data_IF_996387906949
#
_entry.id   IF_996387906949
#
_cell.length_a   1.000
_cell.length_b   1.000
_cell.length_c   1.000
_cell.angle_alpha   90.00
_cell.angle_beta   90.00
_cell.angle_gamma   90.00
#
_symmetry.space_group_name_H-M   'P 1'
#
loop_
_entity.id
_entity.type
_entity.pdbx_description
1 polymer ?
#
# COMPACT_ATOMS: atom_id res chain seq x y z
N UNK A 1 -76.14 52.49 -11.96
CA UNK A 1 -74.91 52.86 -11.42
C UNK A 1 -73.70 52.83 -12.34
N UNK A 2 -74.41 53.60 -13.10
CA UNK A 2 -72.62 54.21 -13.55
C UNK A 2 -71.14 53.49 -13.84
N UNK A 3 -70.86 53.97 -15.23
CA UNK A 3 -71.22 54.76 -16.22
C UNK A 3 -70.17 55.89 -15.91
N UNK A 4 -69.17 56.19 -16.28
CA UNK A 4 -68.09 57.44 -16.85
C UNK A 4 -67.19 56.67 -17.32
N UNK A 5 -66.74 57.03 -18.66
CA UNK A 5 -66.31 58.02 -19.46
C UNK A 5 -65.36 59.25 -19.30
N UNK A 6 -64.09 58.98 -19.85
CA UNK A 6 -63.17 59.83 -20.88
C UNK A 6 -62.66 60.95 -20.08
N UNK A 7 -62.16 61.93 -20.14
CA UNK A 7 -60.23 61.99 -20.33
C UNK A 7 -59.48 62.68 -19.99
N UNK A 8 -58.02 62.78 -19.60
CA UNK A 8 -57.12 63.87 -19.80
C UNK A 8 -55.90 63.28 -20.98
N UNK A 9 -56.15 64.16 -22.03
CA UNK A 9 -54.89 64.30 -23.16
C UNK A 9 -53.65 65.19 -22.34
N UNK A 10 -52.11 65.02 -22.86
CA UNK A 10 -51.43 65.17 -22.32
C UNK A 10 -50.00 64.26 -22.80
N UNK A 11 -49.56 64.43 -23.62
CA UNK A 11 -49.13 65.10 -24.61
C UNK A 11 -47.30 65.01 -25.13
N UNK A 12 -46.78 64.52 -25.93
CA UNK A 12 -45.22 64.63 -25.62
C UNK A 12 -44.32 63.54 -26.75
N UNK A 13 -44.10 63.88 -28.34
CA UNK A 13 -43.42 62.84 -28.64
C UNK A 13 -42.43 62.16 -28.36
N UNK A 14 -42.23 60.84 -28.50
CA UNK A 14 -40.73 60.25 -28.92
C UNK A 14 -39.76 61.59 -29.12
N UNK A 15 -39.00 61.55 -28.37
CA UNK A 15 -36.94 61.64 -28.78
C UNK A 15 -36.80 60.37 -28.09
N UNK A 16 -35.53 60.42 -29.52
CA UNK A 16 -34.74 59.23 -29.33
C UNK A 16 -33.71 59.54 -28.52
N UNK A 17 -33.54 58.37 -27.30
CA UNK A 17 -32.28 58.67 -26.39
C UNK A 17 -32.27 57.60 -25.86
N UNK A 18 -30.88 57.01 -27.07
CA UNK A 18 -30.17 55.76 -27.07
C UNK A 18 -30.42 55.24 -25.81
N UNK A 19 -30.62 53.81 -25.87
CA UNK A 19 -30.43 52.53 -24.20
C UNK A 19 -28.49 53.19 -24.13
N UNK A 20 -28.49 53.16 -23.26
CA UNK A 20 -27.42 52.89 -22.17
C UNK A 20 -26.60 51.76 -22.79
N UNK A 21 -25.62 52.09 -23.72
CA UNK A 21 -24.54 50.84 -24.44
C UNK A 21 -24.77 49.65 -23.45
N UNK A 22 -24.63 48.14 -23.79
CA UNK A 22 -24.13 47.24 -23.32
C UNK A 22 -22.82 47.26 -22.81
N UNK A 23 -22.58 48.17 -21.92
CA UNK A 23 -21.34 48.03 -21.22
C UNK A 23 -20.88 47.20 -20.45
N UNK A 24 -19.99 46.53 -21.78
CA UNK A 24 -19.08 45.99 -20.64
C UNK A 24 -18.96 45.20 -19.60
N UNK A 25 -19.33 44.03 -18.94
CA UNK A 25 -18.93 43.78 -17.95
C UNK A 25 -17.78 43.60 -17.56
N UNK A 26 -16.80 44.58 -16.94
CA UNK A 26 -15.20 44.37 -16.71
C UNK A 26 -14.70 43.18 -16.80
N UNK A 27 -13.62 42.85 -17.08
CA UNK A 27 -12.81 41.94 -16.30
C UNK A 27 -12.51 42.07 -15.22
N UNK A 28 -13.09 41.31 -14.54
CA UNK A 28 -12.94 40.94 -13.26
C UNK A 28 -11.86 39.53 -13.12
N UNK A 29 -11.78 38.71 -14.32
CA UNK A 29 -11.03 37.61 -14.86
C UNK A 29 -9.79 38.12 -14.56
N UNK A 30 -8.94 37.79 -13.59
CA UNK A 30 -7.15 37.60 -13.33
C UNK A 30 -6.52 39.23 -12.88
N UNK A 31 -7.13 39.55 -11.79
CA UNK A 31 -5.96 40.62 -11.29
C UNK A 31 -5.13 39.45 -10.52
N UNK A 32 -4.75 38.19 -9.74
CA UNK A 32 -3.99 37.79 -9.07
C UNK A 32 -2.91 37.24 -9.81
N UNK A 33 -2.96 36.70 -11.06
CA UNK A 33 -1.97 36.11 -11.50
C UNK A 33 -1.19 36.90 -12.79
N UNK A 34 -2.07 38.21 -12.75
CA UNK A 34 -1.62 39.17 -13.74
C UNK A 34 -0.27 39.94 -12.45
N UNK A 35 -0.69 40.08 -11.44
CA UNK A 35 0.23 40.74 -10.07
C UNK A 35 1.03 40.02 -9.76
N UNK A 36 1.08 38.50 -9.69
CA UNK A 36 1.67 37.90 -9.72
C UNK A 36 2.96 37.61 -11.26
N UNK A 37 2.44 37.82 -12.05
CA UNK A 37 3.17 37.63 -13.04
C UNK A 37 4.60 39.02 -13.51
N UNK A 38 3.27 39.87 -12.83
CA UNK A 38 4.29 41.32 -13.72
C UNK A 38 5.19 41.61 -12.48
N UNK A 39 5.33 40.93 -10.69
CA UNK A 39 6.06 40.37 -9.99
C UNK A 39 7.27 39.98 -10.27
N UNK A 40 6.98 38.60 -10.67
CA UNK A 40 8.34 38.01 -11.28
C UNK A 40 9.04 38.65 -12.73
N UNK A 41 8.88 40.32 -12.98
CA UNK A 41 9.19 40.06 -14.49
C UNK A 41 8.62 40.45 -15.24
N UNK A 42 7.17 39.94 -15.43
CA UNK A 42 6.48 39.63 -16.56
C UNK A 42 7.24 39.10 -18.16
N UNK A 43 6.78 39.95 -19.31
CA UNK A 43 7.08 39.33 -20.11
C UNK A 43 9.29 38.49 -20.55
N UNK A 44 9.76 39.57 -19.80
CA UNK A 44 11.19 39.84 -19.63
C UNK A 44 11.93 38.64 -19.06
N UNK A 45 11.13 37.78 -17.78
CA UNK A 45 11.26 37.12 -16.93
C UNK A 45 10.77 35.77 -17.52
N UNK A 46 9.93 35.64 -17.70
CA UNK A 46 8.95 34.28 -17.96
C UNK A 46 7.87 34.50 -19.25
N UNK A 47 8.11 35.30 -20.34
CA UNK A 47 7.91 34.92 -21.25
C UNK A 47 6.49 35.68 -21.11
N UNK A 48 5.60 35.70 -22.85
CA UNK A 48 4.34 35.64 -23.10
C UNK A 48 3.62 34.50 -22.65
N UNK A 49 2.51 34.87 -21.98
CA UNK A 49 1.61 33.71 -21.63
C UNK A 49 0.89 33.10 -23.00
N UNK A 50 1.45 31.87 -23.32
CA UNK A 50 0.62 30.88 -24.27
C UNK A 50 -1.24 30.42 -23.94
N UNK A 51 -1.30 30.52 -22.80
CA UNK A 51 -2.73 29.87 -22.83
C UNK A 51 -3.41 31.36 -21.06
N UNK A 52 -4.81 31.57 -21.82
CA UNK A 52 -5.00 32.37 -20.61
C UNK A 52 -6.60 32.10 -20.60
N UNK A 53 -7.20 30.69 -21.06
CA UNK A 53 -8.34 30.77 -21.40
C UNK A 53 -9.28 30.55 -19.70
N UNK A 54 -8.50 29.56 -19.21
CA UNK A 54 -9.16 29.22 -18.09
C UNK A 54 -8.75 30.14 -16.87
N UNK A 55 -9.83 31.04 -16.54
CA UNK A 55 -9.63 32.36 -15.42
C UNK A 55 -8.28 32.25 -14.24
N UNK A 56 -8.69 30.60 -14.15
CA UNK A 56 -7.50 30.14 -12.88
C UNK A 56 -6.16 29.79 -13.14
N UNK A 57 -5.82 29.53 -14.45
CA UNK A 57 -4.32 29.40 -14.20
C UNK A 57 -3.85 30.54 -16.04
N UNK A 58 -2.65 30.80 -15.57
CA UNK A 58 -2.02 31.63 -17.10
C UNK A 58 -0.59 30.06 -17.58
N UNK A 59 -0.89 29.55 -18.88
CA UNK A 59 0.16 28.93 -18.90
C UNK A 59 0.89 29.67 -19.54
N UNK A 60 2.44 29.67 -19.35
CA UNK A 60 3.44 30.21 -19.99
C UNK A 60 4.71 29.33 -20.59
N UNK A 61 5.73 29.48 -21.00
CA UNK A 61 6.27 29.23 -22.21
C UNK A 61 7.39 28.19 -21.31
N UNK A 62 7.98 27.25 -21.54
CA UNK A 62 9.27 26.17 -21.24
C UNK A 62 8.33 25.67 -19.47
N UNK A 63 7.07 25.14 -19.76
CA UNK A 63 6.66 24.21 -18.78
C UNK A 63 6.41 25.07 -18.00
N UNK A 64 6.01 26.28 -17.13
CA UNK A 64 5.77 26.98 -16.09
C UNK A 64 3.70 27.29 -16.93
N UNK A 65 3.68 27.76 -15.20
CA UNK A 65 2.26 28.29 -14.94
C UNK A 65 2.32 29.14 -14.08
N UNK A 66 1.27 30.30 -13.92
CA UNK A 66 0.51 30.58 -12.52
C UNK A 66 -0.63 30.51 -12.33
N UNK A 67 -0.95 30.08 -11.39
CA UNK A 67 -2.55 29.14 -11.29
C UNK A 67 -2.33 29.63 -9.72
N UNK A 68 -3.88 29.73 -9.41
CA UNK A 68 -4.74 29.93 -7.77
C UNK A 68 -5.90 28.76 -7.46
N UNK A 69 -5.92 28.84 -6.17
CA UNK A 69 -7.24 28.18 -5.72
C UNK A 69 -8.46 29.49 -5.27
N UNK A 70 -9.81 29.19 -5.97
CA UNK A 70 -10.73 30.10 -5.63
C UNK A 70 -10.39 30.75 -4.68
N UNK A 71 -10.58 29.65 -3.24
CA UNK A 71 -10.04 29.84 -1.79
C UNK A 71 -8.88 30.63 -1.65
N UNK A 72 -7.77 30.94 -2.34
CA UNK A 72 -6.42 31.50 -1.63
C UNK A 72 -6.55 33.13 -1.96
N UNK A 73 -5.93 33.68 -1.69
CA UNK A 73 -5.88 35.62 -1.71
C UNK A 73 -4.65 35.76 -2.74
N UNK A 74 -4.40 34.72 -3.61
CA UNK A 74 -2.97 34.55 -3.76
C UNK A 74 -2.58 33.67 -5.05
N UNK A 75 -1.90 33.68 -5.89
CA UNK A 75 -1.49 33.46 -7.38
C UNK A 75 -0.24 32.56 -7.32
N UNK A 76 0.21 31.72 -7.65
CA UNK A 76 1.39 30.96 -7.24
C UNK A 76 2.00 30.64 -8.82
N UNK A 77 3.64 30.39 -8.49
CA UNK A 77 3.75 30.03 -9.84
C UNK A 77 4.81 28.28 -9.65
N UNK A 78 3.87 27.90 -10.53
CA UNK A 78 4.66 25.84 -11.09
C UNK A 78 5.14 26.10 -12.10
N UNK A 79 6.69 25.62 -11.79
CA UNK A 79 7.63 25.05 -13.39
C UNK A 79 8.28 23.99 -12.95
N UNK A 80 8.96 23.41 -14.48
CA UNK A 80 9.83 22.83 -14.36
C UNK A 80 9.26 21.11 -14.13
N UNK A 81 9.91 20.28 -13.55
CA UNK A 81 9.87 19.21 -13.10
C UNK A 81 8.70 19.25 -12.68
N UNK A 82 8.14 19.59 -11.35
CA UNK A 82 6.87 19.69 -10.81
C UNK A 82 5.86 20.20 -11.79
N UNK A 83 5.91 21.10 -12.59
CA UNK A 83 4.96 21.41 -13.40
C UNK A 83 4.40 20.37 -14.45
N UNK A 84 5.29 19.52 -15.02
CA UNK A 84 4.97 18.54 -15.92
C UNK A 84 5.07 17.64 -15.19
N UNK A 85 4.87 16.70 -14.08
CA UNK A 85 4.17 16.13 -12.83
C UNK A 85 3.15 16.25 -12.39
N UNK A 86 3.11 17.60 -12.21
CA UNK A 86 1.37 18.42 -11.85
C UNK A 86 0.48 18.14 -13.19
N UNK A 87 1.01 18.17 -14.38
CA UNK A 87 0.44 17.75 -15.21
C UNK A 87 -0.23 16.78 -15.84
N UNK A 88 1.04 15.93 -15.46
CA UNK A 88 0.79 14.42 -15.91
C UNK A 88 -0.05 13.62 -15.14
N UNK A 89 -0.10 14.51 -13.59
CA UNK A 89 -0.96 13.64 -12.53
C UNK A 89 -2.81 14.19 -12.92
N UNK A 90 -3.34 15.71 -13.05
CA UNK A 90 -4.58 15.90 -13.62
C UNK A 90 -4.61 17.56 -13.66
N UNK A 91 -3.51 17.83 -13.19
CA UNK A 91 -3.57 19.45 -13.26
C UNK A 91 -4.23 20.02 -11.93
N UNK A 92 -5.23 20.94 -12.39
CA UNK A 92 -6.30 21.47 -11.90
C UNK A 92 -7.10 20.38 -11.04
N UNK A 93 -7.47 19.57 -11.69
CA UNK A 93 -7.99 18.23 -10.71
C UNK A 93 -7.17 17.32 -9.69
N UNK A 94 -6.02 17.48 -9.77
CA UNK A 94 -5.40 16.88 -8.47
C UNK A 94 -5.06 18.24 -7.55
N UNK A 95 -5.25 19.49 -8.13
CA UNK A 95 -5.70 20.99 -7.11
C UNK A 95 -4.30 21.99 -7.41
N UNK A 96 -5.30 23.19 -7.27
CA UNK A 96 -4.15 24.08 -7.66
C UNK A 96 -3.64 24.43 -6.18
N UNK A 97 -2.16 25.10 -6.62
CA UNK A 97 -0.91 25.19 -5.84
C UNK A 97 -1.71 25.99 -4.73
N UNK A 98 -0.72 25.98 -4.01
CA UNK A 98 -0.50 26.41 -2.34
C UNK A 98 0.30 27.34 -2.10
N UNK A 99 1.42 26.95 -2.80
CA UNK A 99 3.03 27.40 -2.46
C UNK A 99 3.91 27.70 -4.27
N UNK A 100 4.87 28.59 -4.22
CA UNK A 100 5.71 28.96 -5.25
C UNK A 100 6.45 27.65 -4.82
N UNK A 101 7.53 27.18 -5.65
CA UNK A 101 8.23 26.15 -5.43
C UNK A 101 9.37 26.78 -4.70
N UNK A 102 9.31 25.97 -3.64
CA UNK A 102 10.08 26.41 -2.36
C UNK A 102 11.78 25.25 -2.52
N UNK A 103 12.41 25.05 -2.27
CA UNK A 103 13.54 24.25 -1.43
C UNK A 103 13.52 23.22 -0.01
N UNK A 104 13.62 22.42 -0.69
CA UNK A 104 13.58 21.45 0.87
C UNK A 104 14.46 21.45 2.02
N UNK A 105 14.24 21.46 3.28
CA UNK A 105 14.89 21.58 4.33
C UNK A 105 16.34 20.99 4.38
N UNK A 106 16.87 19.82 3.59
CA UNK A 106 17.96 19.18 3.45
C UNK A 106 18.68 19.83 2.34
N UNK A 107 18.09 21.00 1.83
CA UNK A 107 18.85 21.80 0.59
C UNK A 107 18.53 20.96 -0.91
N UNK A 108 17.99 19.59 -0.76
CA UNK A 108 18.49 18.56 -1.89
C UNK A 108 17.54 18.56 -2.86
N UNK A 109 15.96 18.97 -2.43
CA UNK A 109 15.46 18.54 -3.53
C UNK A 109 14.15 20.01 -3.28
N UNK A 110 13.13 20.19 -4.49
CA UNK A 110 12.17 21.05 -4.20
C UNK A 110 11.04 20.81 -3.98
N UNK A 111 9.81 21.96 -3.45
CA UNK A 111 8.50 20.61 -3.93
C UNK A 111 7.84 22.31 -3.77
N UNK A 112 6.20 21.66 -4.06
CA UNK A 112 5.24 22.23 -4.29
C UNK A 112 3.72 21.71 -3.26
N UNK A 113 3.18 22.97 -2.65
CA UNK A 113 2.22 21.70 -1.97
C UNK A 113 0.90 22.80 -2.97
N UNK A 114 -0.62 21.59 -3.08
CA UNK A 114 -1.52 21.49 -3.61
C UNK A 114 -2.65 21.79 -2.68
N UNK A 115 -3.60 22.41 -3.36
CA UNK A 115 -5.28 21.90 -2.40
C UNK A 115 -5.30 21.88 -1.28
N UNK A 116 -4.93 23.54 -0.68
CA UNK A 116 -4.35 23.73 0.17
C UNK A 116 -3.78 23.41 1.46
N UNK A 117 -2.90 22.13 1.14
CA UNK A 117 -1.80 21.44 1.63
C UNK A 117 -2.03 20.39 2.08
N UNK A 118 -3.12 19.66 1.28
CA UNK A 118 -3.14 18.18 1.55
C UNK A 118 -3.02 17.41 0.30
N UNK A 119 -2.33 18.05 -0.41
CA UNK A 119 -1.14 17.67 -2.01
C UNK A 119 0.06 18.40 -1.75
N UNK A 120 0.71 17.25 -2.67
CA UNK A 120 2.12 17.64 -2.62
C UNK A 120 2.62 17.05 -3.65
N UNK A 121 4.27 17.76 -4.25
CA UNK A 121 5.15 17.28 -5.22
C UNK A 121 6.11 17.86 -4.92
N UNK A 122 6.79 16.74 -5.02
CA UNK A 122 8.43 16.96 -4.57
C UNK A 122 9.44 16.37 -5.56
N UNK A 123 10.13 16.82 -5.93
CA UNK A 123 11.51 16.98 -6.93
C UNK A 123 12.40 16.21 -6.58
N UNK A 124 13.43 15.89 -6.69
CA UNK A 124 15.00 15.43 -6.33
C UNK A 124 15.47 15.10 -7.88
N UNK A 125 17.29 15.60 -8.03
CA UNK A 125 17.91 15.33 -9.22
C UNK A 125 17.59 13.17 -9.12
N UNK A 126 17.73 12.29 -8.12
CA UNK A 126 18.03 11.44 -8.22
C UNK A 126 16.26 10.44 -8.47
N UNK A 127 15.43 11.31 -8.06
CA UNK A 127 14.10 10.23 -7.93
C UNK A 127 13.04 10.87 -8.99
N UNK A 128 13.25 12.10 -9.67
CA UNK A 128 12.68 13.04 -10.01
C UNK A 128 11.08 13.49 -9.31
N UNK A 129 10.30 13.64 -10.32
CA UNK A 129 8.99 14.36 -9.68
C UNK A 129 7.92 13.36 -8.93
N UNK A 130 7.61 13.35 -7.46
CA UNK A 130 6.58 12.22 -7.32
C UNK A 130 5.20 12.71 -6.45
N UNK A 131 4.07 12.51 -7.24
CA UNK A 131 2.75 13.45 -6.23
C UNK A 131 2.43 12.44 -5.33
N UNK A 132 2.14 13.12 -3.84
CA UNK A 132 1.59 12.44 -2.73
C UNK A 132 0.71 13.10 -2.47
N UNK A 133 -0.67 12.60 -2.10
CA UNK A 133 -1.65 13.52 -1.26
C UNK A 133 -2.54 12.51 -0.25
N UNK A 134 -3.62 13.35 0.69
CA UNK A 134 -4.18 12.41 1.32
C UNK A 134 -4.18 11.89 3.10
N UNK A 135 -4.12 10.82 3.19
CA UNK A 135 -3.45 10.25 4.40
C UNK A 135 -2.24 9.82 4.49
N UNK A 136 -1.69 9.32 2.86
CA UNK A 136 -0.34 8.95 3.21
C UNK A 136 0.61 9.65 3.17
N UNK A 137 0.37 11.12 2.54
CA UNK A 137 1.25 12.25 2.98
C UNK A 137 1.05 13.02 4.11
N UNK A 138 -0.30 13.15 4.86
CA UNK A 138 -0.43 13.29 6.29
C UNK A 138 0.36 12.21 7.55
N UNK A 139 1.02 10.88 7.04
CA UNK A 139 1.60 10.22 7.60
C UNK A 139 2.96 10.86 7.74
N UNK A 140 3.39 10.97 6.53
CA UNK A 140 4.62 11.19 5.92
C UNK A 140 5.04 12.50 6.35
N UNK A 141 4.29 13.42 6.75
CA UNK A 141 4.34 14.95 7.43
C UNK A 141 4.96 14.64 8.40
N UNK A 142 3.77 13.40 9.30
CA UNK A 142 4.28 13.60 10.87
C UNK A 142 5.33 12.87 10.93
N UNK A 143 6.15 12.13 10.35
CA UNK A 143 7.35 11.06 10.47
C UNK A 143 8.49 12.46 9.75
N UNK A 144 8.21 13.85 9.67
CA UNK A 144 9.05 14.63 9.22
C UNK A 144 9.29 14.75 8.16
N UNK A 145 8.39 14.75 7.12
CA UNK A 145 8.74 14.59 5.46
C UNK A 145 9.96 13.81 5.09
N UNK A 146 10.64 14.17 3.98
CA UNK A 146 12.00 14.09 3.51
C UNK A 146 13.43 14.02 4.52
N UNK A 147 13.10 14.51 5.60
CA UNK A 147 13.98 14.55 6.50
C UNK A 147 13.55 12.99 7.72
N UNK A 148 12.64 12.62 7.05
CA UNK A 148 12.21 11.20 7.71
C UNK A 148 13.33 10.07 7.77
N UNK A 149 13.41 8.89 8.22
CA UNK A 149 13.77 7.61 7.78
C UNK A 149 13.17 6.85 6.40
N UNK A 150 12.46 7.58 6.05
CA UNK A 150 11.84 7.02 4.53
C UNK A 150 12.47 7.77 3.68
N UNK A 151 12.89 9.26 3.70
CA UNK A 151 13.32 10.18 2.72
C UNK A 151 12.04 10.26 1.56
N UNK A 152 12.90 10.24 0.19
CA UNK A 152 12.03 11.51 -0.40
C UNK A 152 10.73 10.20 -1.33
N UNK A 153 9.51 10.43 -1.73
CA UNK A 153 8.93 9.50 -2.60
C UNK A 153 9.54 9.52 -3.84
N UNK A 154 9.44 8.21 -4.16
CA UNK A 154 9.97 7.86 -5.28
C UNK A 154 8.98 6.99 -6.27
N UNK A 155 7.81 7.35 -5.69
CA UNK A 155 6.29 6.70 -6.99
C UNK A 155 5.63 7.95 -6.50
N UNK A 156 4.94 8.05 -7.29
CA UNK A 156 3.04 8.67 -7.51
C UNK A 156 2.55 7.25 -6.52
N UNK A 157 0.97 7.99 -6.20
CA UNK A 157 -0.11 6.99 -5.51
C UNK A 157 -0.08 5.86 -6.13
N UNK A 158 0.36 4.66 -5.79
CA UNK A 158 -0.06 3.22 -6.62
C UNK A 158 -1.45 2.29 -6.17
N UNK A 159 -2.03 1.68 -6.84
CA UNK A 159 -3.22 0.31 -5.88
C UNK A 159 -2.15 -0.34 -5.36
N UNK A 160 -2.99 -0.72 -4.18
CA UNK A 160 -2.64 -2.04 -3.30
C UNK A 160 -3.73 -2.85 -2.66
N UNK A 161 -3.06 -4.15 -2.62
CA UNK A 161 -4.42 -5.35 -2.32
C UNK A 161 -5.57 -4.76 -1.60
N UNK A 162 -6.80 -5.49 -1.93
CA UNK A 162 -8.07 -5.23 -1.14
C UNK A 162 -8.33 -3.91 -1.19
N UNK A 163 -7.99 -3.05 -2.25
CA UNK A 163 -8.58 -1.43 -2.52
C UNK A 163 -7.29 -0.91 -1.62
N UNK A 164 -6.58 -1.30 -1.52
CA UNK A 164 -5.76 -0.31 -0.95
C UNK A 164 -4.83 0.66 -1.52
N UNK A 165 -4.51 1.77 -1.03
CA UNK A 165 -3.13 2.66 -1.89
C UNK A 165 -1.74 2.67 -1.66
N UNK A 166 -0.61 3.30 -1.84
CA UNK A 166 0.58 3.11 -1.66
C UNK A 166 1.74 4.19 -2.41
N UNK A 167 2.44 4.27 -1.49
CA UNK A 167 3.53 5.44 -1.98
C UNK A 167 5.08 4.69 -1.82
N UNK A 168 6.09 4.66 -2.49
CA UNK A 168 7.09 4.36 -2.45
C UNK A 168 7.80 5.15 -2.18
N UNK A 169 9.13 5.25 -1.02
CA UNK A 169 10.03 6.28 -0.74
C UNK A 169 11.80 5.67 -1.09
N UNK A 170 12.13 6.37 -0.54
CA UNK A 170 13.76 6.22 -0.95
C UNK A 170 14.06 5.24 -0.31
N UNK A 171 13.53 5.08 0.99
CA UNK A 171 13.73 4.15 2.41
C UNK A 171 12.83 3.11 2.83
N UNK A 172 11.66 2.90 2.14
CA UNK A 172 10.43 2.21 2.72
C UNK A 172 9.28 2.59 1.81
N UNK A 173 8.14 2.50 2.36
CA UNK A 173 6.55 2.61 1.98
C UNK A 173 5.76 3.13 3.07
N UNK A 174 4.62 3.70 2.09
CA UNK A 174 3.49 4.21 3.30
C UNK A 174 2.14 3.36 2.29
N UNK A 175 1.78 2.41 3.27
CA UNK A 175 0.27 2.13 2.06
C UNK A 175 -1.09 2.62 3.34
N UNK A 176 -2.59 2.87 3.01
CA UNK A 176 -3.15 2.75 3.39
C UNK A 176 -4.71 2.17 2.82
N UNK A 177 -5.47 2.01 3.38
CA UNK A 177 -7.03 1.64 3.83
C UNK A 177 -7.79 2.41 3.94
N UNK A 178 -9.37 2.49 3.07
CA UNK A 178 -10.26 3.27 3.81
C UNK A 178 -10.91 3.16 5.18
N UNK A 179 -10.57 1.94 5.52
CA UNK A 179 -11.05 1.39 6.96
C UNK A 179 -9.76 1.60 8.43
N UNK A 180 -8.53 1.56 7.73
CA UNK A 180 -7.78 1.49 8.68
C UNK A 180 -6.49 2.84 8.70
N UNK A 181 -6.63 3.69 7.65
CA UNK A 181 -5.97 4.72 6.87
C UNK A 181 -4.29 4.52 6.96
N UNK A 182 -3.42 5.77 6.99
CA UNK A 182 -1.99 5.54 6.63
C UNK A 182 -1.19 4.56 7.52
N UNK A 183 -0.39 3.14 7.33
CA UNK A 183 0.50 2.61 7.83
C UNK A 183 2.01 2.60 7.23
N UNK A 184 2.68 2.52 7.90
CA UNK A 184 4.21 2.01 7.58
C UNK A 184 4.17 0.79 6.83
N UNK A 185 4.87 0.74 5.76
CA UNK A 185 4.56 -0.73 4.92
C UNK A 185 6.23 -1.39 4.87
N UNK A 186 6.75 -1.31 6.60
CA UNK A 186 7.87 -1.84 6.43
C UNK A 186 7.85 -3.36 6.29
N UNK A 187 9.35 -3.48 6.66
CA UNK A 187 9.36 -5.65 6.25
C UNK A 187 9.52 -6.16 7.73
N UNK A 188 8.42 -7.81 7.64
CA UNK A 188 8.20 -8.41 8.90
C UNK A 188 8.50 -9.57 8.88
N UNK A 189 8.56 -10.25 10.54
CA UNK A 189 9.28 -11.39 10.34
C UNK A 189 8.40 -11.95 10.97
N UNK A 190 8.06 -13.13 10.13
CA UNK A 190 7.16 -14.56 10.47
C UNK A 190 8.12 -15.65 11.27
N UNK A 191 7.40 -15.82 12.89
CA UNK A 191 8.13 -16.75 13.93
C UNK A 191 7.06 -17.97 13.66
N UNK A 192 7.28 -18.90 13.86
CA UNK A 192 6.77 -20.28 14.51
C UNK A 192 6.82 -20.08 15.88
N UNK A 193 5.80 -19.99 16.81
CA UNK A 193 6.26 -20.13 18.01
C UNK A 193 5.56 -20.59 19.04
N UNK A 194 5.24 -22.12 18.33
CA UNK A 194 4.65 -23.56 18.93
C UNK A 194 3.41 -24.02 18.61
N UNK A 195 3.23 -25.02 19.38
CA UNK A 195 2.18 -25.74 18.98
C UNK A 195 1.25 -26.43 20.21
N UNK A 196 0.01 -26.77 20.40
CA UNK A 196 -0.97 -27.25 21.43
C UNK A 196 -1.03 -28.40 20.54
N UNK A 197 -0.78 -29.53 22.00
CA UNK A 197 -1.74 -30.78 21.60
C UNK A 197 -2.76 -30.97 22.17
N UNK A 198 -4.07 -30.98 21.84
CA UNK A 198 -5.54 -30.91 22.57
C UNK A 198 -5.75 -32.61 22.35
N UNK A 199 -5.20 -33.34 21.62
CA UNK A 199 -5.25 -34.92 21.99
C UNK A 199 -4.35 -35.56 21.20
N UNK A 200 -3.86 -36.36 21.65
CA UNK A 200 -2.48 -37.35 20.90
C UNK A 200 -3.10 -38.43 20.18
N UNK A 201 -2.28 -39.22 19.13
CA UNK A 201 -2.11 -40.40 18.89
C UNK A 201 -2.11 -41.03 19.98
N UNK A 202 -3.08 -42.02 20.17
CA UNK A 202 -2.63 -43.48 21.05
C UNK A 202 -3.51 -43.37 22.82
N UNK A 203 -4.44 -42.50 23.09
CA UNK A 203 -5.23 -42.45 24.24
C UNK A 203 -5.55 -43.76 24.47
N UNK A 204 -5.08 -44.90 24.23
CA UNK A 204 -5.37 -45.85 24.91
C UNK A 204 -4.58 -46.79 24.83
N UNK A 205 -3.35 -46.29 25.28
CA UNK A 205 -2.25 -47.24 25.33
C UNK A 205 -1.10 -46.65 26.18
N UNK A 206 -1.02 -46.99 26.93
CA UNK A 206 0.18 -46.45 28.31
C UNK A 206 1.88 -46.67 27.60
N UNK A 207 2.26 -46.05 26.67
CA UNK A 207 3.32 -46.79 26.02
C UNK A 207 4.02 -45.12 24.93
N UNK A 208 4.84 -44.41 26.00
CA UNK A 208 5.97 -43.54 25.59
C UNK A 208 4.96 -42.12 25.18
N UNK A 209 6.00 -41.10 25.00
CA UNK A 209 5.48 -40.31 24.50
C UNK A 209 5.29 -39.87 22.99
N UNK A 210 4.69 -39.68 21.97
CA UNK A 210 4.81 -39.84 20.76
C UNK A 210 5.81 -38.38 20.40
N UNK A 211 6.47 -38.96 19.24
CA UNK A 211 7.05 -37.89 18.72
C UNK A 211 6.32 -36.84 17.54
N UNK A 212 6.47 -35.56 17.26
CA UNK A 212 5.25 -35.01 16.14
C UNK A 212 6.42 -34.30 15.45
N UNK A 213 6.73 -34.60 14.14
CA UNK A 213 7.57 -33.65 12.90
C UNK A 213 6.24 -32.50 12.32
N UNK A 214 7.34 -31.29 12.90
CA UNK A 214 6.37 -30.39 12.11
C UNK A 214 7.36 -30.07 10.75
N UNK A 215 6.77 -29.97 9.29
CA UNK A 215 7.11 -29.30 7.94
C UNK A 215 6.52 -28.09 7.74
N UNK A 216 7.25 -26.80 7.77
CA UNK A 216 6.50 -25.51 7.90
C UNK A 216 7.01 -24.57 6.42
N UNK A 217 6.28 -24.73 5.52
CA UNK A 217 6.57 -23.99 4.24
C UNK A 217 6.18 -22.71 4.10
N UNK A 218 7.06 -21.62 3.71
CA UNK A 218 6.91 -20.15 3.71
C UNK A 218 7.24 -20.20 2.06
N UNK A 219 6.07 -19.80 1.19
CA UNK A 219 6.20 -19.40 0.14
C UNK A 219 5.72 -17.87 -0.08
N UNK A 220 6.06 -17.12 -0.98
CA UNK A 220 5.78 -15.84 -1.05
C UNK A 220 6.35 -15.46 -2.56
N UNK A 221 5.36 -15.11 -3.42
CA UNK A 221 5.31 -14.49 -4.65
C UNK A 221 6.87 -13.46 -5.10
N UNK A 222 7.12 -13.59 -3.97
CA UNK A 222 8.63 -12.34 -4.51
C UNK A 222 9.58 -12.54 -3.03
N UNK A 223 10.87 -13.01 -3.68
CA UNK A 223 11.70 -12.97 -2.72
C UNK A 223 11.71 -15.03 -2.36
N UNK A 224 12.62 -15.26 -1.42
CA UNK A 224 13.07 -16.49 -1.13
C UNK A 224 12.15 -17.42 -0.36
N UNK A 225 12.05 -18.12 -0.67
CA UNK A 225 10.69 -19.46 0.00
C UNK A 225 11.89 -20.10 0.76
N UNK A 226 11.36 -20.32 1.92
CA UNK A 226 11.48 -21.76 2.94
C UNK A 226 10.88 -22.67 3.52
N UNK A 227 11.40 -23.41 3.57
CA UNK A 227 11.20 -24.93 4.21
C UNK A 227 11.91 -24.64 5.39
N UNK A 228 11.58 -25.43 6.47
CA UNK A 228 12.02 -25.50 7.71
C UNK A 228 11.22 -26.63 8.37
N UNK A 229 12.01 -27.36 9.13
CA UNK A 229 11.64 -28.60 9.28
C UNK A 229 12.12 -28.49 10.98
N UNK A 230 11.06 -29.73 11.93
CA UNK A 230 11.53 -29.33 13.03
C UNK A 230 10.75 -30.68 13.70
N UNK A 231 11.80 -31.74 14.22
CA UNK A 231 11.15 -32.76 15.52
C UNK A 231 11.08 -32.24 17.03
N UNK A 232 9.27 -32.84 17.55
CA UNK A 232 9.51 -32.79 18.65
C UNK A 232 8.64 -34.01 19.39
N UNK A 233 9.80 -34.23 20.28
CA UNK A 233 10.00 -35.24 21.40
C UNK A 233 8.47 -34.86 22.91
N UNK A 234 8.42 -35.98 23.24
CA UNK A 234 7.61 -35.29 24.37
C UNK A 234 6.28 -34.98 24.54
N UNK A 235 6.01 -35.47 23.47
CA UNK A 235 4.31 -34.26 23.13
C UNK A 235 3.07 -34.96 23.79
N UNK A 236 2.75 -34.83 24.93
CA UNK A 236 1.54 -35.34 25.52
C UNK A 236 0.21 -34.89 24.76
N UNK A 237 -1.02 -35.01 25.41
CA UNK A 237 -2.41 -34.60 25.41
C UNK A 237 -2.51 -33.36 26.46
N UNK A 238 -2.78 -32.02 25.97
CA UNK A 238 -3.15 -30.67 26.56
C UNK A 238 -1.59 -30.34 27.25
N UNK A 239 -0.88 -30.65 26.22
CA UNK A 239 0.51 -29.82 26.42
C UNK A 239 0.88 -29.15 25.22
N UNK A 240 1.31 -27.88 25.67
CA UNK A 240 2.02 -27.11 24.73
C UNK A 240 3.61 -27.64 24.39
N UNK A 241 3.69 -27.14 23.15
CA UNK A 241 5.67 -27.12 22.91
C UNK A 241 5.63 -25.34 22.43
N UNK A 242 6.31 -24.65 22.86
CA UNK A 242 6.67 -23.31 22.59
C UNK A 242 8.08 -23.53 21.95
N UNK A 243 8.33 -22.92 20.72
CA UNK A 243 9.26 -22.74 20.01
C UNK A 243 10.07 -21.13 19.89
N UNK A 244 10.84 -20.88 19.21
CA UNK A 244 11.12 -19.39 18.37
C UNK A 244 11.77 -19.44 17.30
N UNK A 245 10.93 -20.18 15.74
CA UNK A 245 11.76 -20.40 15.17
C UNK A 245 11.51 -19.29 13.41
N UNK A 246 12.48 -18.30 13.36
CA UNK A 246 12.28 -17.55 12.24
C UNK A 246 11.94 -18.40 10.94
N UNK A 247 10.75 -18.05 10.15
CA UNK A 247 10.69 -18.69 9.00
C UNK A 247 10.81 -17.95 7.89
N UNK A 248 10.49 -16.45 8.01
CA UNK A 248 10.47 -15.78 7.02
C UNK A 248 10.67 -14.09 7.17
N UNK A 249 11.10 -13.54 6.78
CA UNK A 249 11.51 -11.65 7.01
C UNK A 249 11.46 -11.33 5.45
N UNK A 250 10.86 -10.30 5.42
CA UNK A 250 10.93 -9.32 3.88
C UNK A 250 9.41 -8.24 3.73
N UNK A 251 9.24 -8.03 2.94
CA UNK A 251 8.19 -6.87 2.55
C UNK A 251 7.25 -7.62 2.73
N UNK A 252 5.83 -7.40 3.23
CA UNK A 252 4.61 -7.70 3.62
C UNK A 252 3.96 -7.83 2.28
N UNK A 253 3.68 -8.04 1.45
CA UNK A 253 3.32 -8.76 -0.18
C UNK A 253 2.72 -9.98 -0.30
N UNK A 254 2.07 -10.40 0.78
CA UNK A 254 1.43 -11.67 0.95
C UNK A 254 2.22 -13.03 0.89
N UNK A 255 1.83 -14.11 1.57
CA UNK A 255 2.42 -15.23 1.75
C UNK A 255 1.11 -16.44 2.12
N UNK A 256 2.02 -17.61 1.89
CA UNK A 256 1.05 -18.59 2.04
C UNK A 256 2.00 -19.54 3.06
N UNK A 257 1.88 -19.87 4.24
CA UNK A 257 2.04 -20.47 5.08
C UNK A 257 1.59 -22.29 4.75
N UNK A 258 2.38 -23.12 4.61
CA UNK A 258 2.19 -24.87 3.98
C UNK A 258 2.51 -25.27 5.55
N UNK A 259 1.38 -25.74 6.22
CA UNK A 259 1.90 -26.85 7.68
C UNK A 259 1.57 -28.22 7.62
N UNK A 260 2.40 -29.17 7.34
CA UNK A 260 2.05 -30.35 7.40
C UNK A 260 3.27 -31.09 8.86
N UNK A 261 1.87 -31.76 9.31
CA UNK A 261 2.44 -32.32 10.86
C UNK A 261 1.90 -34.04 10.81
N UNK A 262 3.25 -34.81 11.07
CA UNK A 262 3.21 -35.87 10.94
C UNK A 262 3.24 -36.61 12.40
N UNK A 263 3.17 -37.64 12.50
CA UNK A 263 4.16 -38.84 13.69
C UNK A 263 5.48 -38.94 13.11
N UNK A 264 6.13 -39.00 14.41
CA UNK A 264 7.53 -39.93 13.35
C UNK A 264 7.35 -40.53 14.00
N UNK A 265 6.89 -42.16 13.78
CA UNK A 265 7.31 -43.11 14.17
C UNK A 265 8.52 -44.35 13.31
N UNK A 266 8.39 -44.09 11.98
CA UNK A 266 9.96 -44.38 11.59
C UNK A 266 10.24 -43.50 10.02
N UNK A 267 11.28 -42.65 9.93
CA UNK A 267 11.96 -42.44 8.93
C UNK A 267 12.49 -41.03 8.89
N UNK A 268 13.74 -41.04 8.56
CA UNK A 268 14.76 -39.59 8.10
C UNK A 268 14.12 -38.55 7.18
N UNK A 269 13.57 -37.72 7.46
CA UNK A 269 12.85 -36.69 6.52
C UNK A 269 13.61 -35.78 6.56
N UNK A 270 14.86 -36.02 6.74
CA UNK A 270 16.22 -34.72 7.07
C UNK A 270 16.75 -35.33 5.05
N UNK A 271 16.54 -36.49 4.59
CA UNK A 271 16.81 -36.94 3.33
C UNK A 271 15.89 -36.26 1.98
N UNK A 272 14.18 -36.19 2.63
CA UNK A 272 13.40 -35.55 1.66
C UNK A 272 13.98 -34.06 2.13
N UNK A 273 14.28 -33.44 2.95
CA UNK A 273 14.55 -32.00 2.45
C UNK A 273 15.41 -31.58 1.00
N UNK A 274 16.25 -32.14 0.58
CA UNK A 274 16.63 -31.88 -0.99
C UNK A 274 15.48 -31.61 -2.21
N UNK A 275 14.38 -32.74 -1.84
CA UNK A 275 13.24 -33.10 -3.10
C UNK A 275 12.34 -31.63 -2.55
N UNK A 276 11.95 -31.29 -1.23
CA UNK A 276 11.44 -30.19 -0.42
C UNK A 276 12.12 -28.99 -1.14
N UNK A 277 13.06 -28.51 -1.10
CA UNK A 277 14.10 -27.73 -1.61
C UNK A 277 13.50 -27.05 -2.54
N UNK A 278 14.06 -28.90 -3.82
CA UNK A 278 13.69 -28.38 -5.44
C UNK A 278 12.03 -28.56 -5.39
N UNK A 279 11.06 -28.82 -4.86
CA UNK A 279 9.76 -28.57 -5.12
C UNK A 279 9.54 -26.98 -4.82
N UNK A 280 10.42 -26.69 -3.93
CA UNK A 280 10.04 -24.90 -3.49
C UNK A 280 10.58 -24.33 -4.44
N UNK A 281 11.58 -24.58 -5.10
CA UNK A 281 12.45 -24.13 -6.23
C UNK A 281 11.95 -23.98 -7.30
N UNK A 282 11.05 -25.19 -8.14
CA UNK A 282 10.09 -25.46 -9.10
C UNK A 282 8.72 -23.93 -8.86
N UNK A 283 8.64 -24.15 -7.89
CA UNK A 283 7.45 -23.01 -7.49
C UNK A 283 7.65 -22.08 -7.11
N UNK A 284 8.75 -21.58 -7.11
CA UNK A 284 9.56 -20.42 -6.75
C UNK A 284 9.58 -20.07 -8.47
N UNK A 285 10.05 -20.70 -9.27
CA UNK A 285 10.18 -20.20 -10.86
C UNK A 285 8.98 -20.24 -11.88
N UNK A 286 8.27 -20.54 -11.49
CA UNK A 286 6.69 -20.20 -11.78
C UNK A 286 6.43 -19.00 -11.68
N UNK A 287 6.05 -18.88 -10.38
CA UNK A 287 5.70 -17.82 -9.69
C UNK A 287 6.79 -16.72 -10.40
N UNK A 288 8.14 -16.57 -10.33
CA UNK A 288 8.96 -15.68 -10.85
C UNK A 288 8.99 -14.96 -12.77
N UNK A 289 8.39 -16.47 -13.09
CA UNK A 289 8.18 -16.14 -14.42
C UNK A 289 6.98 -15.34 -14.98
N UNK A 290 5.84 -15.72 -14.22
CA UNK A 290 4.69 -15.14 -13.79
C UNK A 290 5.27 -13.13 -13.87
N UNK A 291 5.81 -13.20 -12.70
CA UNK A 291 6.47 -11.49 -12.68
C UNK A 291 7.07 -11.10 -13.19
N UNK A 292 8.42 -12.00 -13.80
CA UNK A 292 9.02 -11.25 -14.79
C UNK A 292 8.24 -10.53 -16.05
N UNK A 293 6.78 -11.02 -16.59
CA UNK A 293 6.55 -10.79 -17.62
C UNK A 293 5.63 -9.28 -17.11
N UNK A 294 5.70 -8.50 -15.68
CA UNK A 294 5.53 -7.82 -15.13
C UNK A 294 6.61 -6.87 -14.86
N UNK A 295 6.80 -5.60 -15.12
CA UNK A 295 8.20 -4.47 -15.08
C UNK A 295 7.97 -3.45 -13.73
N UNK A 296 7.75 -4.11 -12.92
CA UNK A 296 7.33 -3.59 -11.59
C UNK A 296 7.47 -3.50 -10.29
N UNK A 297 8.32 -2.23 -9.86
CA UNK A 297 9.06 -2.27 -8.26
C UNK A 297 7.91 -1.46 -7.25
N UNK A 298 8.36 -2.00 -6.23
CA UNK A 298 7.45 -1.33 -5.38
C UNK A 298 6.28 -2.21 -4.87
N UNK A 299 5.59 -1.44 -3.95
CA UNK A 299 3.93 -1.70 -3.63
C UNK A 299 3.04 -2.57 -4.68
N UNK A 300 3.19 -2.05 -5.56
CA UNK A 300 2.23 -2.54 -7.07
C UNK A 300 2.66 -3.90 -7.13
N UNK A 301 4.23 -4.45 -6.55
CA UNK A 301 4.12 -6.12 -6.33
C UNK A 301 3.22 -6.64 -5.60
N UNK A 302 2.55 -6.21 -4.63
CA UNK A 302 1.90 -6.48 -3.79
C UNK A 302 0.35 -7.13 -4.75
N UNK A 303 0.08 -6.12 -5.80
CA UNK A 303 -1.26 -6.82 -6.07
C UNK A 303 -1.13 -8.13 -7.55
N UNK A 304 0.30 -7.72 -7.90
CA UNK A 304 0.51 -8.89 -8.79
C UNK A 304 1.04 -9.98 -7.91
N UNK A 305 1.17 -10.36 -7.38
CA UNK A 305 1.59 -11.26 -5.98
C UNK A 305 0.41 -11.85 -5.39
N UNK A 306 -0.66 -11.07 -4.99
CA UNK A 306 -1.88 -11.69 -4.42
C UNK A 306 -2.98 -12.41 -5.76
N UNK A 307 -2.64 -11.78 -6.59
CA UNK A 307 -2.97 -12.83 -8.08
C UNK A 307 -2.61 -14.00 -8.34
N UNK A 308 -1.72 -13.87 -8.36
CA UNK A 308 -0.20 -15.13 -8.24
C UNK A 308 -0.63 -15.91 -7.37
N UNK A 309 -0.55 -15.71 -5.95
CA UNK A 309 -1.09 -16.46 -4.76
C UNK A 309 -2.49 -16.98 -5.46
N UNK A 310 -3.63 -16.64 -5.43
CA UNK A 310 -5.02 -17.08 -5.89
C UNK A 310 -5.07 -17.78 -6.71
N UNK A 311 -3.99 -18.09 -7.97
CA UNK A 311 -3.58 -18.86 -8.90
C UNK A 311 -2.92 -20.24 -8.64
N UNK A 312 -1.84 -20.20 -7.76
CA UNK A 312 -0.59 -21.34 -7.54
C UNK A 312 -0.82 -21.84 -6.49
N UNK A 313 -1.75 -21.48 -5.36
CA UNK A 313 -1.66 -22.24 -4.43
C UNK A 313 -2.40 -23.52 -4.41
N UNK A 314 -3.24 -23.80 -5.37
CA UNK A 314 -3.92 -25.14 -5.32
C UNK A 314 -2.76 -25.93 -6.05
N UNK A 315 -2.18 -25.69 -6.90
CA UNK A 315 -1.54 -26.35 -7.73
C UNK A 315 -0.07 -26.49 -6.74
N UNK A 316 0.38 -25.74 -5.72
CA UNK A 316 1.38 -25.89 -4.91
C UNK A 316 1.24 -26.43 -3.29
N UNK A 317 -0.08 -26.52 -2.93
CA UNK A 317 -0.25 -27.50 -2.14
C UNK A 317 -0.29 -28.91 -1.91
N UNK A 318 -1.05 -29.08 -2.97
CA UNK A 318 -1.25 -30.60 -3.66
C UNK A 318 0.48 -30.80 -3.80
N UNK A 319 1.31 -30.28 -4.59
CA UNK A 319 2.80 -30.66 -4.74
C UNK A 319 3.79 -30.71 -4.19
N UNK A 320 3.78 -29.71 -2.79
CA UNK A 320 3.92 -29.94 -1.41
C UNK A 320 3.28 -31.08 -0.59
N UNK A 321 2.26 -31.50 -0.67
CA UNK A 321 1.66 -32.39 -0.22
C UNK A 321 2.05 -33.86 -0.49
N UNK A 322 2.33 -34.23 -2.07
CA UNK A 322 2.22 -34.94 -2.80
C UNK A 322 3.80 -35.64 -2.44
N UNK A 323 4.84 -34.49 -2.16
CA UNK A 323 5.82 -34.84 -2.21
C UNK A 323 5.90 -35.95 -0.07
N UNK A 324 5.12 -35.22 0.32
CA UNK A 324 4.86 -36.92 1.61
C UNK A 324 3.93 -37.05 1.60
N UNK A 325 3.33 -37.78 0.82
CA UNK A 325 2.73 -39.11 0.85
C UNK A 325 3.31 -40.25 0.99
N UNK A 326 3.51 -39.96 2.64
CA UNK A 326 3.92 -41.35 3.37
C UNK A 326 2.90 -42.18 3.70
N UNK A 327 1.27 -41.71 3.33
CA UNK A 327 0.24 -42.93 4.01
C UNK A 327 -0.03 -42.57 5.76
N UNK A 328 0.13 -43.60 6.02
CA UNK A 328 -0.49 -43.12 7.36
C UNK A 328 -0.27 -42.36 8.67
N UNK A 329 1.10 -41.73 8.41
CA UNK A 329 1.87 -41.29 9.56
C UNK A 329 1.37 -39.56 9.29
N UNK A 330 0.53 -39.09 8.72
CA UNK A 330 -0.16 -37.75 8.30
C UNK A 330 -1.24 -37.49 9.64
N UNK A 331 -0.89 -36.44 10.58
CA UNK A 331 -1.57 -35.92 11.50
C UNK A 331 -2.59 -34.79 10.59
N UNK A 332 -1.89 -34.06 10.11
CA UNK A 332 -2.87 -33.25 9.21
C UNK A 332 -1.96 -31.77 8.70
N UNK A 333 -2.58 -31.08 7.60
CA UNK A 333 -1.77 -30.63 6.76
C UNK A 333 -2.93 -29.49 5.83
N UNK A 334 -2.47 -28.22 6.24
CA UNK A 334 -3.39 -27.17 5.53
C UNK A 334 -2.20 -26.24 5.67
N UNK A 335 -3.12 -25.03 4.21
CA UNK A 335 -2.36 -23.92 3.65
C UNK A 335 -3.16 -22.84 4.08
N UNK A 336 -2.84 -21.80 4.77
CA UNK A 336 -2.95 -20.61 5.14
C UNK A 336 -2.09 -19.32 4.64
N UNK A 337 -3.17 -18.47 3.86
CA UNK A 337 -3.28 -17.60 2.88
C UNK A 337 -3.11 -16.56 3.91
N UNK A 338 -2.14 -15.87 4.34
CA UNK A 338 -1.75 -14.14 4.72
C UNK A 338 -1.73 -13.06 3.96
N UNK A 339 -2.65 -12.82 3.39
CA UNK A 339 -2.94 -11.12 2.48
C UNK A 339 -1.89 -10.35 2.67
N UNK A 340 -1.33 -9.25 1.92
CA UNK A 340 -0.73 -8.28 2.29
C UNK A 340 -0.97 -7.08 3.01
N UNK A 341 -2.35 -6.95 3.18
CA UNK A 341 -3.09 -6.07 4.17
C UNK A 341 -2.99 -6.83 5.49
N UNK A 342 -3.67 -8.21 5.80
CA UNK A 342 -3.27 -8.98 7.26
C UNK A 342 -2.27 -9.31 7.71
N UNK A 343 -1.10 -9.00 6.90
CA UNK A 343 -0.03 -9.26 7.55
C UNK A 343 0.73 -7.76 7.59
N UNK A 344 0.69 -6.47 7.36
CA UNK A 344 0.44 -4.68 7.57
C UNK A 344 -0.53 -4.68 8.91
N UNK A 345 -2.00 -5.60 9.33
CA UNK A 345 -2.41 -4.77 10.18
C UNK A 345 -2.05 -6.11 11.57
N UNK A 346 -1.86 -7.16 11.22
CA UNK A 346 -1.27 -7.97 12.42
C UNK A 346 -0.09 -7.93 12.43
N UNK A 347 0.68 -7.12 12.18
CA UNK A 347 2.58 -6.85 12.42
C UNK A 347 2.50 -5.46 13.19
N UNK A 348 1.46 -4.88 13.02
CA UNK A 348 1.05 -3.23 13.79
C UNK A 348 0.08 -3.24 14.39
N UNK A 349 -0.52 -4.15 14.89
CA UNK A 349 -1.77 -4.58 16.03
C UNK A 349 -1.19 -3.74 16.77
N UNK A 350 -1.91 -2.62 17.69
CA UNK A 350 -1.22 -2.45 19.21
C UNK A 350 -1.57 -3.62 20.35
N UNK A 351 -2.08 -4.03 20.25
CA UNK A 351 -2.84 -5.43 20.97
C UNK A 351 -1.28 -6.10 20.66
N UNK A 352 -0.86 -6.59 22.22
CA UNK A 352 0.45 -7.17 22.16
C UNK A 352 -0.03 -8.94 21.72
N UNK A 353 1.02 -9.38 21.74
CA UNK A 353 0.55 -10.93 21.49
C UNK A 353 -0.42 -11.51 21.92
N UNK A 354 -1.39 -12.35 21.61
CA UNK A 354 -2.24 -13.12 22.55
C UNK A 354 -1.40 -14.28 22.84
N UNK A 355 -1.94 -14.92 23.75
CA UNK A 355 -1.15 -16.45 24.67
C UNK A 355 -2.22 -17.38 24.80
N UNK A 356 -1.54 -18.60 24.87
CA UNK A 356 -2.14 -20.06 24.70
C UNK A 356 -1.25 -20.83 25.77
N UNK A 357 -1.77 -20.91 26.39
CA UNK A 357 -0.82 -22.08 27.46
C UNK A 357 0.64 -22.05 26.99
N UNK A 358 1.17 -20.39 27.25
CA UNK A 358 2.34 -20.09 27.38
C UNK A 358 2.90 -19.99 25.85
N UNK A 359 2.34 -20.36 24.66
CA UNK A 359 2.82 -19.83 23.28
C UNK A 359 2.10 -18.43 23.14
N UNK A 360 3.23 -17.39 23.03
CA UNK A 360 2.66 -16.15 21.89
C UNK A 360 2.68 -15.67 20.81
N UNK A 361 1.24 -16.04 20.00
CA UNK A 361 0.92 -15.18 18.70
C UNK A 361 0.01 -14.33 18.24
N UNK A 362 0.18 -14.47 17.11
CA UNK A 362 -0.84 -13.45 16.15
C UNK A 362 -1.71 -13.92 15.32
N UNK A 363 -1.27 -15.03 14.67
CA UNK A 363 -1.72 -16.23 13.70
C UNK A 363 -1.80 -17.47 14.65
N UNK A 364 -3.22 -18.15 14.36
CA UNK A 364 -3.18 -19.60 14.45
C UNK A 364 -3.47 -20.66 13.67
N UNK A 365 -3.51 -21.80 13.34
CA UNK A 365 -3.95 -22.63 12.14
C UNK A 365 -5.34 -22.79 12.51
N UNK A 366 -5.96 -23.68 11.16
CA UNK A 366 -6.71 -24.61 11.76
C UNK A 366 -6.82 -25.48 12.77
N UNK A 367 -7.49 -26.69 13.44
CA UNK A 367 -7.27 -27.85 14.02
C UNK A 367 -6.96 -28.66 12.76
N UNK A 368 -5.77 -29.23 13.14
CA UNK A 368 -5.06 -30.20 12.25
C UNK A 368 -5.53 -31.29 13.08
N UNK A 369 -6.06 -32.17 12.60
CA UNK A 369 -6.74 -33.91 12.62
C UNK A 369 -6.39 -34.66 12.12
N UNK A 370 -5.65 -35.87 12.36
CA UNK A 370 -5.63 -37.34 11.42
C UNK A 370 -5.11 -38.19 12.78
N UNK A 371 -5.60 -39.26 12.60
CA UNK A 371 -4.55 -40.97 13.16
C UNK A 371 -5.01 -40.83 14.24
N UNK A 372 -5.92 -39.59 15.40
CA UNK A 372 -6.13 -39.63 16.56
C UNK A 372 -5.68 -38.30 17.04
N UNK A 373 -4.58 -37.84 16.50
CA UNK A 373 -4.59 -36.54 17.17
C UNK A 373 -4.84 -35.51 16.44
N UNK A 374 -4.97 -34.33 17.46
CA UNK A 374 -5.45 -32.82 17.48
C UNK A 374 -4.40 -32.06 17.82
N UNK A 375 -4.26 -31.18 17.29
CA UNK A 375 -3.09 -29.98 17.15
C UNK A 375 -3.76 -28.71 16.44
N UNK A 376 -3.12 -27.62 17.13
CA UNK A 376 -2.95 -26.20 16.08
C UNK A 376 -1.51 -25.50 16.99
N UNK A 377 -1.35 -24.58 15.38
CA UNK A 377 0.30 -24.46 15.28
C UNK A 377 -0.20 -23.05 15.29
N UNK A 378 0.91 -22.33 16.20
CA UNK A 378 1.20 -20.68 16.40
C UNK A 378 2.43 -20.10 15.99
N UNK A 379 1.86 -18.59 15.04
CA UNK A 379 2.99 -18.26 14.24
C UNK A 379 2.78 -16.66 14.91
N UNK A 380 3.65 -16.11 15.43
CA UNK A 380 4.35 -14.49 15.45
C UNK A 380 4.22 -13.78 14.36
N UNK A 381 4.03 -12.47 14.38
CA UNK A 381 4.16 -11.60 12.77
C UNK A 381 4.32 -10.37 13.07
N UNK A 382 5.96 -9.80 13.25
CA UNK A 382 6.10 -8.74 14.06
C UNK A 382 6.88 -7.95 12.73
N UNK A 383 7.12 -6.61 12.83
CA UNK A 383 7.91 -5.73 12.63
C UNK A 383 9.24 -6.00 12.67
N UNK A 384 9.95 -5.80 11.35
CA UNK A 384 11.89 -6.32 11.25
C UNK A 384 12.63 -5.66 12.14
#
# INVERSE_FOLDING_TARGET
MRQNTDPISGGGKLDVRQTPDVATRPLRQDGRIKEKYDALGGVAALGEPVDKTIGQIWTLPDGKCICYDDHSSAAYLVHGAIYQKWVEVGGLNYGAPSTDELPTPDGVGRFNHFNGGTASIYWTPETGAHAIYGDIRKLWSELGWETSYLGYPTSDEQNFPEGGRANSFQHGDICWWPDTGAKHLGDVVLHFTGFYCFRETGEDAGTGADETYAVLGVFTPVGQNRVTTRVYEGVNSNHSQPDSIELWRGRPYGMEINIHLMEHDFGDVSEDRKNMEEAFRMAHDEGVKALKSIPVVGPIVAVAADALLGKVVPELGGAFFDLFDLGDDTIGRTNMRVSARDMVLTATRPEGNSEFHGIGYRIESPFLNGNGGSYKLYFGLVPA
#
